data_IF_386617042580
#
_entry.id   IF_386617042580
#
_cell.length_a   1.000
_cell.length_b   1.000
_cell.length_c   1.000
_cell.angle_alpha   90.00
_cell.angle_beta   90.00
_cell.angle_gamma   90.00
#
_symmetry.space_group_name_H-M   'P 1'
#
loop_
_entity.id
_entity.type
_entity.pdbx_description
1 polymer ?
#
# COMPACT_ATOMS: atom_id res chain seq x y z
N UNK A 1 37.25 25.28 13.75
CA UNK A 1 36.27 25.76 14.25
C UNK A 1 35.28 24.94 13.63
N UNK A 2 34.94 23.71 14.00
CA UNK A 2 33.89 22.40 14.36
C UNK A 2 32.47 23.02 14.35
N UNK A 3 32.23 23.41 12.81
CA UNK A 3 30.59 23.44 12.46
C UNK A 3 30.03 21.94 12.97
N UNK A 4 29.07 22.10 14.00
CA UNK A 4 27.98 20.96 14.41
C UNK A 4 27.13 20.90 13.13
N UNK A 5 26.75 20.15 12.27
CA UNK A 5 25.92 20.49 11.77
C UNK A 5 24.52 20.45 12.04
N UNK A 6 23.91 21.51 11.81
CA UNK A 6 22.43 22.08 11.87
C UNK A 6 21.36 20.55 12.44
N UNK A 7 21.33 20.82 14.30
CA UNK A 7 20.17 20.01 14.70
C UNK A 7 18.58 19.44 13.61
N UNK A 8 18.97 18.30 13.63
CA UNK A 8 17.67 17.89 12.20
C UNK A 8 16.25 19.09 12.78
N UNK A 9 15.93 19.15 11.76
CA UNK A 9 14.76 19.47 11.58
C UNK A 9 13.55 18.27 12.80
N UNK A 10 12.96 19.27 14.03
CA UNK A 10 11.59 18.97 15.01
C UNK A 10 10.98 17.90 14.23
N UNK A 11 10.63 16.70 14.15
CA UNK A 11 9.73 15.46 13.75
C UNK A 11 8.74 15.79 13.96
N UNK A 12 7.26 15.77 12.75
CA UNK A 12 6.43 15.90 13.51
C UNK A 12 5.38 15.32 13.96
N UNK A 13 5.32 15.96 14.95
CA UNK A 13 4.31 15.06 16.26
C UNK A 13 3.18 14.15 15.80
N UNK A 14 2.92 13.27 15.52
CA UNK A 14 1.56 12.52 15.45
C UNK A 14 0.50 11.98 15.84
N UNK A 15 1.04 12.26 17.62
CA UNK A 15 -0.18 12.12 18.39
C UNK A 15 -0.05 10.96 19.18
N UNK A 16 0.90 10.24 18.80
CA UNK A 16 1.12 9.13 19.12
C UNK A 16 2.04 8.69 21.02
N UNK A 17 1.76 8.28 21.99
CA UNK A 17 2.12 8.38 23.38
C UNK A 17 1.68 6.75 23.73
N UNK A 18 2.94 6.39 24.46
CA UNK A 18 3.42 5.64 25.36
C UNK A 18 1.58 5.29 26.42
N UNK A 19 1.68 4.02 26.81
CA UNK A 19 0.28 3.88 27.90
C UNK A 19 0.99 3.96 29.45
N UNK A 20 1.79 4.15 29.21
CA UNK A 20 2.79 4.94 30.62
C UNK A 20 2.43 6.09 31.15
N UNK A 21 2.22 6.12 32.48
CA UNK A 21 2.33 7.47 32.93
C UNK A 21 3.64 7.82 33.75
N UNK A 22 3.66 9.29 33.08
CA UNK A 22 5.78 9.35 33.84
C UNK A 22 5.00 10.77 34.85
N UNK A 23 4.06 11.26 35.23
CA UNK A 23 3.59 12.14 36.39
C UNK A 23 4.66 12.15 37.44
N UNK A 24 4.65 10.87 37.97
CA UNK A 24 5.34 10.27 39.39
C UNK A 24 6.97 10.13 39.36
N UNK A 25 7.51 11.12 38.28
CA UNK A 25 9.14 10.64 38.10
C UNK A 25 9.45 11.50 38.99
N UNK A 26 11.22 11.16 39.71
CA UNK A 26 12.07 12.51 40.81
C UNK A 26 12.25 13.30 39.74
N UNK A 27 12.33 14.55 39.72
CA UNK A 27 13.17 15.68 39.25
C UNK A 27 14.83 15.02 38.60
N UNK A 28 15.28 15.47 37.16
CA UNK A 28 16.34 14.87 37.12
C UNK A 28 16.21 13.64 36.89
N UNK A 29 14.90 12.33 36.58
CA UNK A 29 14.85 11.27 36.61
C UNK A 29 14.90 11.32 34.92
N UNK A 30 16.16 10.53 34.19
CA UNK A 30 15.64 9.78 33.05
C UNK A 30 14.88 8.54 33.32
N UNK A 31 14.10 8.39 31.77
CA UNK A 31 13.41 7.06 31.47
C UNK A 31 13.25 6.89 30.24
N UNK A 32 13.49 5.60 29.56
CA UNK A 32 13.35 5.15 28.41
C UNK A 32 12.16 4.37 27.82
N UNK A 33 11.16 4.36 27.36
CA UNK A 33 10.04 3.67 26.52
C UNK A 33 10.36 3.09 25.25
N UNK A 34 10.53 1.74 25.22
CA UNK A 34 10.53 1.18 23.86
C UNK A 34 9.49 -0.10 24.23
N UNK A 35 8.63 0.23 23.06
CA UNK A 35 7.02 -0.71 22.74
C UNK A 35 6.53 -0.39 21.71
N UNK A 36 5.45 -0.48 21.52
CA UNK A 36 4.61 -0.79 20.18
C UNK A 36 4.32 0.59 19.53
N UNK A 37 4.35 1.30 20.36
CA UNK A 37 3.96 3.18 20.10
C UNK A 37 4.86 3.42 20.09
N UNK A 38 6.22 3.47 19.95
CA UNK A 38 7.71 4.19 19.50
C UNK A 38 8.55 4.19 21.00
N UNK A 39 9.36 4.76 21.03
CA UNK A 39 10.46 5.18 21.56
C UNK A 39 10.46 6.34 22.08
N UNK A 40 10.12 6.40 23.22
CA UNK A 40 10.29 8.05 24.02
C UNK A 40 10.91 8.36 24.89
N UNK A 41 12.09 8.94 25.32
CA UNK A 41 12.65 9.63 26.22
C UNK A 41 11.87 10.45 27.40
N UNK A 42 11.94 10.40 28.47
CA UNK A 42 11.43 10.99 29.53
C UNK A 42 12.37 11.28 30.11
N UNK A 43 12.68 12.82 30.21
CA UNK A 43 13.72 13.95 30.84
C UNK A 43 13.08 15.11 31.46
N UNK A 44 13.17 15.39 32.68
CA UNK A 44 12.89 16.82 33.40
C UNK A 44 11.02 17.09 33.53
N UNK A 45 10.61 15.89 33.66
CA UNK A 45 8.95 16.45 33.07
C UNK A 45 8.46 16.23 31.73
N UNK A 46 9.79 16.47 30.59
CA UNK A 46 9.18 16.28 29.27
C UNK A 46 9.03 15.11 28.69
N UNK A 47 8.27 14.48 27.86
CA UNK A 47 8.07 13.38 26.98
C UNK A 47 8.50 14.01 25.61
N UNK A 48 10.21 13.38 25.04
CA UNK A 48 10.67 13.24 24.16
C UNK A 48 10.08 12.46 22.73
N UNK A 49 9.60 12.16 21.57
CA UNK A 49 9.22 11.19 20.88
C UNK A 49 10.60 10.77 19.93
N UNK A 50 11.46 9.64 20.18
CA UNK A 50 12.75 9.60 19.29
C UNK A 50 12.59 9.03 18.19
N UNK A 51 11.36 7.88 18.01
CA UNK A 51 10.34 7.29 16.75
C UNK A 51 9.02 6.97 17.63
N UNK A 52 8.13 7.60 16.30
CA UNK A 52 6.80 7.05 16.77
C UNK A 52 6.56 5.43 16.00
N UNK A 53 5.28 5.11 16.18
CA UNK A 53 4.73 3.58 15.62
C UNK A 53 5.28 4.12 14.18
N UNK A 54 5.04 5.18 13.14
CA UNK A 54 4.97 5.60 12.04
C UNK A 54 6.43 5.30 11.17
N UNK A 55 7.76 5.83 12.31
CA UNK A 55 8.81 5.88 11.95
C UNK A 55 9.44 4.14 12.29
N UNK A 56 8.70 3.36 13.30
CA UNK A 56 9.32 1.60 13.20
C UNK A 56 8.68 1.12 11.93
N UNK A 57 7.48 1.61 11.87
CA UNK A 57 7.35 0.77 10.56
C UNK A 57 7.59 0.93 9.44
N UNK A 58 7.88 2.33 8.85
CA UNK A 58 8.75 2.43 7.58
C UNK A 58 10.49 1.95 7.76
N UNK A 59 10.93 1.92 8.69
CA UNK A 59 12.04 1.34 8.97
C UNK A 59 11.94 -0.66 8.66
N UNK A 60 10.83 -0.63 9.60
CA UNK A 60 10.48 -2.21 9.08
C UNK A 60 10.38 -2.73 7.88
N UNK A 61 9.65 -1.81 6.86
CA UNK A 61 9.17 -2.17 5.44
C UNK A 61 10.47 -2.01 4.73
N UNK A 62 11.26 -0.78 4.96
CA UNK A 62 12.22 -0.72 4.44
C UNK A 62 13.42 -1.52 4.22
N UNK A 63 13.45 -2.48 5.44
CA UNK A 63 14.63 -3.56 5.27
C UNK A 63 14.16 -4.71 4.85
N UNK A 64 12.51 -5.25 5.01
CA UNK A 64 11.94 -6.16 4.64
C UNK A 64 10.13 -6.08 4.60
N UNK A 65 10.15 -6.07 2.78
CA UNK A 65 8.32 -5.42 2.80
C UNK A 65 7.73 -6.45 3.68
N UNK A 66 7.52 -7.74 3.38
CA UNK A 66 6.86 -8.98 4.19
C UNK A 66 6.89 -8.68 5.96
N UNK A 67 7.66 -7.63 6.58
CA UNK A 67 7.38 -7.55 7.75
C UNK A 67 6.45 -6.31 8.19
N UNK A 68 6.17 -5.95 7.12
CA UNK A 68 4.84 -4.83 7.74
C UNK A 68 4.02 -4.87 9.15
N UNK A 69 3.78 -6.23 9.13
CA UNK A 69 2.84 -6.88 9.81
C UNK A 69 3.66 -6.83 11.78
N UNK A 70 4.83 -6.37 11.26
CA UNK A 70 5.43 -6.66 12.63
C UNK A 70 5.54 -5.39 13.81
N UNK A 71 4.77 -4.33 12.36
CA UNK A 71 5.15 -2.66 12.84
C UNK A 71 3.18 -2.12 12.69
N UNK A 72 2.55 -3.19 13.20
CA UNK A 72 0.99 -2.56 12.67
C UNK A 72 0.13 -1.98 13.42
N UNK A 73 1.06 -1.27 14.32
CA UNK A 73 0.11 0.35 15.00
C UNK A 73 0.82 1.23 13.83
N UNK A 74 1.56 0.90 13.52
CA UNK A 74 2.42 2.27 12.51
C UNK A 74 1.47 2.08 11.19
N UNK A 75 1.25 1.51 10.69
CA UNK A 75 0.22 0.53 9.90
C UNK A 75 -1.16 1.13 9.76
N UNK A 76 -1.78 1.01 11.01
CA UNK A 76 -2.89 1.28 11.49
C UNK A 76 -3.01 2.41 11.42
N UNK A 77 -2.60 3.27 12.13
CA UNK A 77 -2.29 5.16 12.28
C UNK A 77 -2.28 5.35 10.71
N UNK A 78 -1.13 4.72 9.67
CA UNK A 78 -1.38 5.24 8.55
C UNK A 78 -2.35 5.36 7.70
N UNK A 79 -3.21 4.44 7.82
CA UNK A 79 -4.69 4.46 7.17
C UNK A 79 -5.47 4.72 7.66
N UNK A 80 -5.62 5.43 9.11
CA UNK A 80 -6.56 5.98 9.64
C UNK A 80 -6.36 7.42 9.24
N UNK A 81 -5.03 8.03 8.98
CA UNK A 81 -4.42 9.34 8.81
C UNK A 81 -4.29 9.56 7.18
N UNK A 82 -4.70 9.07 6.57
CA UNK A 82 -4.13 8.75 5.21
C UNK A 82 -4.32 10.33 4.30
N UNK A 83 -5.16 11.21 4.88
CA UNK A 83 -5.72 11.98 4.32
C UNK A 83 -4.97 13.43 4.74
N UNK A 84 -3.97 13.19 5.79
CA UNK A 84 -2.91 13.97 6.15
C UNK A 84 -1.31 13.25 5.07
N UNK A 85 -1.35 12.23 4.42
CA UNK A 85 -0.47 11.77 3.77
C UNK A 85 0.49 12.61 2.59
N UNK A 86 1.79 12.22 2.38
CA UNK A 86 2.89 13.39 1.92
C UNK A 86 3.01 12.99 0.69
N UNK A 87 3.29 13.52 -0.41
CA UNK A 87 4.25 12.68 -1.43
C UNK A 87 5.38 11.40 -1.24
N UNK A 88 6.20 12.02 -0.02
CA UNK A 88 7.20 11.47 0.59
C UNK A 88 6.50 9.57 0.97
N UNK A 89 5.32 10.19 1.61
CA UNK A 89 4.39 8.61 1.48
C UNK A 89 4.07 7.79 0.77
N UNK A 90 3.21 8.10 -0.79
CA UNK A 90 3.30 8.13 -1.19
C UNK A 90 4.64 6.99 -2.52
N UNK A 91 5.44 7.75 -2.28
CA UNK A 91 7.39 7.40 -2.84
C UNK A 91 7.34 5.92 -2.01
N UNK A 92 7.28 6.23 -0.50
CA UNK A 92 7.82 4.78 0.11
C UNK A 92 6.73 3.86 0.16
N UNK A 93 5.27 4.03 -0.03
CA UNK A 93 4.34 3.15 -0.29
C UNK A 93 4.20 2.24 -1.63
N UNK A 94 4.49 3.24 -2.76
CA UNK A 94 5.29 2.57 -4.09
C UNK A 94 6.49 1.54 -4.17
N UNK A 95 7.22 2.30 -3.45
CA UNK A 95 8.77 1.81 -3.11
C UNK A 95 8.07 0.32 -2.57
N UNK A 96 7.85 0.44 -1.53
CA UNK A 96 6.97 -1.08 -0.73
C UNK A 96 6.17 -1.93 -1.57
N UNK A 97 5.29 -0.98 -2.68
CA UNK A 97 5.19 -2.18 -3.30
C UNK A 97 5.33 -3.11 -4.00
N UNK A 98 6.74 -2.26 -5.09
CA UNK A 98 7.45 -2.93 -5.73
C UNK A 98 8.07 -4.10 -5.04
N UNK A 99 8.74 -3.72 -4.32
CA UNK A 99 9.32 -4.56 -2.67
C UNK A 99 8.91 -6.16 -2.99
N UNK A 100 7.53 -5.60 -2.17
CA UNK A 100 6.28 -6.80 -1.74
C UNK A 100 6.38 -7.69 -3.25
N UNK A 101 5.68 -6.77 -4.34
CA UNK A 101 5.98 -7.51 -5.58
C UNK A 101 6.55 -8.51 -5.93
N UNK A 102 8.37 -8.20 -6.39
CA UNK A 102 9.45 -8.56 -6.28
C UNK A 102 9.51 -9.55 -5.56
N UNK A 103 9.55 -9.89 -4.22
CA UNK A 103 9.54 -10.60 -3.03
C UNK A 103 8.21 -11.96 -2.91
N UNK A 104 7.36 -11.34 -4.37
CA UNK A 104 6.33 -12.05 -4.55
C UNK A 104 5.51 -12.61 -3.22
N UNK A 105 5.15 -11.41 -2.05
CA UNK A 105 4.28 -11.49 -1.27
C UNK A 105 3.24 -11.15 -1.48
N UNK A 106 2.15 -11.57 -1.58
CA UNK A 106 0.65 -11.38 -1.79
C UNK A 106 0.47 -10.15 -0.30
N UNK A 107 0.58 -10.25 0.63
CA UNK A 107 0.32 -10.08 2.10
C UNK A 107 0.61 -8.26 1.81
N UNK A 108 1.77 -8.39 1.81
CA UNK A 108 2.43 -7.11 1.73
C UNK A 108 1.86 -6.23 0.67
N UNK A 109 1.70 -6.88 -0.99
CA UNK A 109 1.07 -6.05 -1.62
C UNK A 109 0.16 -5.45 -1.52
N UNK A 110 -1.24 -6.62 -0.84
CA UNK A 110 -2.55 -5.87 -0.64
C UNK A 110 -1.91 -4.75 0.45
N UNK A 111 -1.80 -4.85 1.06
CA UNK A 111 -1.39 -3.92 2.82
C UNK A 111 -0.80 -2.93 1.61
N UNK A 112 -0.06 -2.79 0.94
CA UNK A 112 0.47 -1.33 0.59
C UNK A 112 -0.80 -0.59 -0.46
N UNK A 113 -1.03 -1.66 -1.58
CA UNK A 113 -2.29 -1.33 -1.75
C UNK A 113 -3.22 -0.48 -1.21
N UNK A 114 -3.72 -1.43 0.09
CA UNK A 114 -4.88 -0.54 0.81
C UNK A 114 -4.49 0.49 0.98
N UNK A 115 -3.34 0.95 2.12
CA UNK A 115 -2.94 2.62 1.91
C UNK A 115 -2.80 3.32 0.87
N UNK A 116 -2.23 3.04 -0.42
CA UNK A 116 -2.68 4.05 -1.65
C UNK A 116 -4.19 4.11 -1.58
N UNK A 117 -4.64 2.88 -1.30
CA UNK A 117 -6.23 3.44 -1.94
C UNK A 117 -6.97 4.37 -0.35
N UNK A 118 -6.42 4.37 0.83
CA UNK A 118 -6.63 5.21 1.61
C UNK A 118 -6.37 7.12 1.19
N UNK A 119 -5.15 7.14 0.50
CA UNK A 119 -4.37 8.55 0.40
C UNK A 119 -5.42 9.05 -0.83
N UNK A 120 -5.47 10.53 -0.45
CA UNK A 120 -6.09 11.35 -2.26
C UNK A 120 -6.26 11.07 -2.65
N UNK A 121 -6.84 11.16 -4.02
CA UNK A 121 -6.41 11.00 -5.48
C UNK A 121 -5.53 11.78 -5.77
N UNK A 122 -6.00 12.97 -5.60
CA UNK A 122 -5.06 14.28 -6.12
C UNK A 122 -3.41 13.96 -5.77
N UNK A 123 -2.91 13.84 -4.77
CA UNK A 123 -1.79 13.00 -4.18
C UNK A 123 -1.31 11.74 -5.15
N UNK A 124 -1.89 10.73 -5.21
CA UNK A 124 -1.28 9.78 -6.18
C UNK A 124 -1.45 10.23 -7.72
N UNK A 125 -2.08 10.89 -8.31
CA UNK A 125 -2.57 11.70 -9.70
C UNK A 125 -0.49 11.90 -10.10
N UNK A 126 -0.39 12.40 -9.19
CA UNK A 126 1.37 13.04 -9.10
C UNK A 126 2.30 11.99 -9.97
N UNK A 127 1.94 10.95 -9.05
CA UNK A 127 1.90 9.43 -9.40
C UNK A 127 2.09 8.58 -10.60
N UNK A 128 1.09 9.58 -11.53
CA UNK A 128 0.29 8.82 -12.55
C UNK A 128 1.07 7.62 -13.48
N UNK A 129 2.54 8.05 -14.03
CA UNK A 129 3.40 6.86 -14.78
C UNK A 129 4.05 5.97 -13.98
N UNK A 130 4.21 6.28 -12.81
CA UNK A 130 4.51 5.01 -12.09
C UNK A 130 3.14 3.93 -11.61
N UNK A 131 2.29 4.57 -11.17
CA UNK A 131 1.40 3.84 -11.01
C UNK A 131 0.72 2.25 -12.01
N UNK A 132 0.64 3.49 -13.36
CA UNK A 132 0.43 3.27 -14.57
C UNK A 132 1.37 1.88 -14.81
N UNK A 133 2.63 2.48 -14.45
CA UNK A 133 3.64 1.09 -14.66
C UNK A 133 3.66 -0.47 -14.02
N UNK A 134 3.03 0.13 -13.12
CA UNK A 134 2.14 -1.04 -11.84
C UNK A 134 1.25 -2.05 -12.35
N UNK A 135 0.29 -1.05 -12.56
CA UNK A 135 -1.18 -1.68 -12.47
C UNK A 135 -1.58 -2.15 -13.94
N UNK A 136 -0.90 -1.64 -15.00
CA UNK A 136 -0.93 -2.11 -16.36
C UNK A 136 -0.06 -3.24 -15.86
N UNK A 137 -0.39 -4.37 -16.10
CA UNK A 137 0.09 -5.40 -15.82
C UNK A 137 -1.12 -6.83 -14.96
N UNK A 138 -1.39 -7.57 -15.68
CA UNK A 138 -2.34 -8.57 -15.87
C UNK A 138 -1.92 -9.65 -14.33
N UNK A 139 -0.16 -9.55 -14.23
CA UNK A 139 0.26 -10.44 -12.94
C UNK A 139 -0.40 -9.71 -11.77
N UNK A 140 -0.62 -8.49 -11.61
CA UNK A 140 -0.62 -7.64 -10.40
C UNK A 140 -2.49 -7.67 -10.49
N UNK A 141 -3.21 -7.16 -11.76
CA UNK A 141 -4.32 -7.29 -11.32
C UNK A 141 -5.43 -8.39 -11.03
N UNK A 142 -4.75 -9.60 -11.65
CA UNK A 142 -5.59 -10.57 -12.04
C UNK A 142 -5.02 -11.87 -10.88
N UNK A 143 -6.03 -12.89 -11.07
CA UNK A 143 -6.21 -14.11 -10.19
C UNK A 143 -6.90 -15.11 -10.80
N UNK A 144 -5.96 -16.03 -11.78
CA UNK A 144 -6.63 -17.26 -12.04
C UNK A 144 -6.71 -18.75 -10.73
N UNK A 145 -7.97 -19.21 -10.97
CA UNK A 145 -7.48 -20.44 -10.36
C UNK A 145 -6.94 -21.76 -10.92
N UNK A 146 -6.14 -22.25 -10.35
CA UNK A 146 -5.49 -23.45 -10.67
C UNK A 146 -5.90 -24.38 -10.42
N UNK A 147 -6.93 -25.12 -11.53
CA UNK A 147 -7.72 -25.95 -11.72
C UNK A 147 -6.38 -26.88 -12.58
N UNK A 148 -7.02 -28.73 -13.01
CA UNK A 148 -6.59 -29.30 -13.82
C UNK A 148 -6.62 -28.96 -14.79
N UNK A 149 -7.83 -28.21 -15.42
CA UNK A 149 -8.45 -27.86 -16.76
C UNK A 149 -8.09 -26.45 -16.95
N UNK A 150 -7.68 -25.71 -16.31
CA UNK A 150 -7.19 -24.27 -16.16
C UNK A 150 -6.38 -24.44 -17.75
N UNK A 151 -6.74 -23.30 -18.72
CA UNK A 151 -6.46 -23.15 -20.10
C UNK A 151 -4.90 -22.36 -19.97
N UNK A 152 -4.18 -22.43 -19.78
CA UNK A 152 -2.60 -21.54 -19.65
C UNK A 152 -2.08 -20.88 -20.96
N UNK A 153 -3.04 -21.31 -22.18
CA UNK A 153 -2.79 -20.36 -23.62
C UNK A 153 -2.84 -18.69 -23.34
N UNK A 154 -3.98 -18.21 -22.24
CA UNK A 154 -4.07 -17.02 -22.54
C UNK A 154 -3.07 -16.11 -20.97
N UNK A 155 -2.89 -17.09 -20.44
CA UNK A 155 -2.26 -16.44 -19.48
C UNK A 155 -1.24 -15.51 -19.76
N UNK A 156 -0.80 -14.56 -18.78
CA UNK A 156 1.03 -13.78 -19.06
C UNK A 156 1.84 -15.00 -19.60
N UNK A 157 2.31 -14.03 -20.43
CA UNK A 157 4.10 -15.11 -20.60
C UNK A 157 4.93 -14.50 -19.35
N UNK A 158 5.90 -15.73 -19.07
CA UNK A 158 6.67 -15.71 -18.09
C UNK A 158 6.48 -16.02 -16.69
N UNK A 159 7.10 -15.90 -15.75
CA UNK A 159 6.73 -16.73 -14.42
C UNK A 159 5.44 -16.10 -13.65
N UNK A 160 4.30 -16.15 -13.37
CA UNK A 160 3.49 -15.92 -12.72
C UNK A 160 3.41 -16.25 -11.49
N UNK A 161 3.34 -15.31 -10.12
CA UNK A 161 3.24 -15.93 -8.86
C UNK A 161 2.29 -16.63 -8.55
N UNK A 162 2.60 -17.77 -7.84
CA UNK A 162 1.78 -18.79 -7.47
C UNK A 162 0.94 -19.09 -5.78
N UNK A 163 -0.09 -18.55 -5.29
CA UNK A 163 -0.11 -18.73 -3.83
C UNK A 163 -1.09 -19.49 -3.36
N UNK A 164 -0.97 -20.89 -3.33
CA UNK A 164 -1.62 -22.30 -2.90
C UNK A 164 -2.28 -22.62 -4.53
N UNK A 165 -3.47 -22.45 -4.53
CA UNK A 165 -4.25 -22.82 -5.91
C UNK A 165 -4.68 -21.62 -6.66
N UNK A 166 -4.34 -20.33 -6.55
CA UNK A 166 -4.08 -19.08 -7.35
C UNK A 166 -2.96 -18.62 -7.50
N UNK A 167 -3.15 -17.97 -8.80
CA UNK A 167 -1.85 -17.84 -9.41
C UNK A 167 -2.44 -16.20 -10.06
N UNK A 168 -0.93 -14.82 -9.84
CA UNK A 168 -1.21 -13.60 -9.92
C UNK A 168 -1.66 -12.99 -8.94
N UNK A 169 -1.55 -11.88 -8.55
CA UNK A 169 -1.74 -11.23 -7.09
C UNK A 169 -3.13 -10.87 -7.03
N UNK A 170 -3.96 -10.85 -7.97
CA UNK A 170 -5.56 -10.85 -7.48
C UNK A 170 -5.95 -9.36 -7.04
N UNK A 171 -5.15 -8.30 -7.42
CA UNK A 171 -5.47 -7.08 -6.86
C UNK A 171 -6.67 -6.33 -6.69
N UNK A 172 -6.98 -6.23 -8.17
CA UNK A 172 -8.34 -5.60 -8.34
C UNK A 172 -9.30 -6.46 -7.41
N UNK A 173 -9.40 -7.79 -7.29
CA UNK A 173 -10.42 -8.46 -6.17
C UNK A 173 -10.05 -7.82 -4.85
N UNK A 174 -8.60 -7.98 -4.55
CA UNK A 174 -8.31 -7.41 -3.00
C UNK A 174 -8.35 -6.71 -3.02
N UNK A 175 -8.42 -5.58 -3.44
CA UNK A 175 -8.48 -4.00 -3.17
C UNK A 175 -9.21 -2.97 -4.46
N UNK A 176 -10.60 -3.21 -4.70
CA UNK A 176 -10.88 -2.88 -5.68
C UNK A 176 -11.47 -1.13 -5.21
N UNK A 177 -11.14 -0.90 -4.68
CA UNK A 177 -11.11 0.75 -3.94
C UNK A 177 -9.99 1.12 -4.66
N UNK A 178 -8.88 0.86 -4.99
CA UNK A 178 -7.62 1.28 -5.64
C UNK A 178 -8.14 1.43 -6.96
N UNK A 179 -8.70 0.22 -7.20
CA UNK A 179 -8.77 0.18 -9.23
C UNK A 179 -9.86 0.92 -9.79
N UNK A 180 -11.32 1.43 -8.81
CA UNK A 180 -12.07 2.50 -8.61
C UNK A 180 -11.20 3.84 -8.73
N UNK A 181 -10.26 4.22 -7.96
CA UNK A 181 -9.58 5.64 -8.28
C UNK A 181 -8.75 5.65 -9.03
N UNK A 182 -8.10 4.28 -9.37
CA UNK A 182 -7.21 4.97 -10.60
C UNK A 182 -7.77 5.35 -12.09
N UNK A 183 -9.58 4.19 -12.49
CA UNK A 183 -9.68 4.36 -13.12
C UNK A 183 -10.03 6.34 -13.42
N UNK A 184 -10.20 6.57 -12.64
CA UNK A 184 -10.30 8.20 -12.29
C UNK A 184 -9.40 9.23 -12.79
N UNK A 185 -8.05 8.40 -13.18
CA UNK A 185 -7.04 9.62 -13.32
C UNK A 185 -6.88 9.76 -14.66
N UNK A 186 -7.24 9.25 -15.49
CA UNK A 186 -7.54 9.97 -17.15
C UNK A 186 -7.73 8.08 -18.10
N UNK A 187 -8.45 8.66 -19.25
CA UNK A 187 -8.56 7.42 -20.24
C UNK A 187 -8.05 6.25 -20.20
N UNK A 188 -6.54 6.77 -20.22
CA UNK A 188 -6.07 5.02 -20.61
C UNK A 188 -5.94 4.74 -19.23
N UNK A 189 -5.90 4.50 -17.76
CA UNK A 189 -6.03 4.10 -17.16
C UNK A 189 -6.97 3.50 -16.74
N UNK A 190 -7.92 4.09 -17.23
CA UNK A 190 -9.80 3.81 -16.98
C UNK A 190 -9.90 2.53 -17.83
N UNK A 191 -9.14 2.58 -18.96
CA UNK A 191 -9.05 1.78 -20.28
C UNK A 191 -8.50 0.25 -19.41
N UNK A 192 -8.18 0.55 -18.83
CA UNK A 192 -6.47 -0.79 -18.55
C UNK A 192 -7.57 -1.38 -17.23
N UNK A 193 -8.35 -0.44 -16.28
CA UNK A 193 -8.87 -0.83 -15.17
C UNK A 193 -10.64 -1.35 -15.94
N UNK A 194 -11.40 -1.08 -16.81
CA UNK A 194 -12.08 -1.82 -17.53
C UNK A 194 -11.61 -3.37 -18.02
N UNK A 195 -10.42 -3.44 -19.15
CA UNK A 195 -10.22 -4.43 -19.41
C UNK A 195 -9.81 -5.41 -18.41
N UNK A 196 -9.20 -5.02 -17.51
CA UNK A 196 -9.21 -5.95 -16.40
C UNK A 196 -10.12 -6.35 -15.43
N UNK A 197 -10.89 -5.56 -15.60
CA UNK A 197 -12.46 -5.90 -14.82
C UNK A 197 -12.97 -6.73 -15.82
N UNK A 198 -13.22 -6.42 -16.86
CA UNK A 198 -14.03 -7.84 -18.43
C UNK A 198 -13.55 -9.34 -17.83
N UNK A 199 -11.85 -9.20 -18.07
CA UNK A 199 -11.08 -10.20 -17.74
C UNK A 199 -11.33 -11.41 -16.51
N UNK A 200 -11.37 -10.14 -15.38
CA UNK A 200 -11.87 -11.05 -13.77
C UNK A 200 -13.15 -11.89 -13.83
N UNK A 201 -14.06 -10.79 -14.54
CA UNK A 201 -16.01 -11.63 -14.79
C UNK A 201 -15.77 -12.82 -15.91
N UNK A 202 -14.80 -12.90 -16.38
CA UNK A 202 -14.84 -14.01 -17.70
C UNK A 202 -14.02 -14.91 -16.86
N UNK A 203 -13.15 -14.94 -15.86
CA UNK A 203 -12.78 -16.18 -15.48
C UNK A 203 -13.63 -16.17 -14.00
N UNK A 204 -14.77 -15.66 -13.92
CA UNK A 204 -15.91 -15.79 -12.48
C UNK A 204 -14.97 -15.24 -11.22
N UNK A 205 -14.28 -14.37 -11.57
CA UNK A 205 -13.79 -13.60 -10.34
C UNK A 205 -14.92 -12.33 -9.54
N UNK A 206 -15.67 -12.35 -8.43
CA UNK A 206 -16.13 -12.03 -7.88
C UNK A 206 -15.92 -10.53 -7.43
N UNK A 207 -16.18 -9.59 -8.35
CA UNK A 207 -16.13 -7.95 -8.28
C UNK A 207 -17.20 -7.15 -7.12
N UNK A 208 -17.14 -5.88 -6.59
CA UNK A 208 -18.20 -5.24 -6.58
C UNK A 208 -18.94 -4.33 -7.66
N UNK A 209 -19.83 -4.51 -7.32
CA UNK A 209 -21.01 -3.55 -8.65
C UNK A 209 -20.53 -2.39 -9.42
N UNK A 210 -19.31 -1.48 -8.82
CA UNK A 210 -19.21 -0.51 -9.25
C UNK A 210 -18.14 -0.67 -10.21
N UNK A 211 -17.27 -1.78 -9.99
CA UNK A 211 -16.41 -2.94 -11.01
C UNK A 211 -17.16 -3.12 -12.55
N UNK A 212 -18.05 -4.04 -11.68
CA UNK A 212 -18.78 -4.66 -12.56
C UNK A 212 -19.53 -4.07 -13.51
N UNK A 213 -20.24 -2.60 -13.16
CA UNK A 213 -20.68 -1.40 -14.22
C UNK A 213 -19.76 -0.49 -14.69
N UNK A 214 -18.34 -0.48 -14.51
CA UNK A 214 -17.29 -0.12 -15.08
C UNK A 214 -17.02 -0.94 -16.25
N UNK A 215 -16.79 -2.20 -16.04
CA UNK A 215 -16.99 -3.26 -17.14
C UNK A 215 -17.69 -3.71 -18.34
N UNK A 216 -19.35 -3.54 -17.59
CA UNK A 216 -20.37 -3.69 -18.55
C UNK A 216 -20.98 -2.82 -19.38
N UNK A 217 -20.85 -1.33 -18.59
CA UNK A 217 -21.76 -0.04 -19.03
C UNK A 217 -20.37 0.67 -20.24
N UNK A 218 -19.40 -0.12 -20.54
CA UNK A 218 -18.68 -0.10 -21.28
C UNK A 218 -18.99 -0.83 -22.60
N UNK A 219 -20.07 -0.40 -23.60
CA UNK A 219 -20.56 -1.32 -24.68
C UNK A 219 -19.42 -1.83 -25.88
N UNK A 220 -19.69 -2.87 -26.88
CA UNK A 220 -18.83 -3.29 -27.34
C UNK A 220 -18.38 -1.97 -28.36
N UNK A 221 -17.29 -2.27 -28.69
CA UNK A 221 -16.69 -1.75 -30.06
C UNK A 221 -16.85 -2.80 -31.09
N UNK A 222 -17.69 -2.84 -32.16
CA UNK A 222 -18.15 -3.72 -32.80
C UNK A 222 -16.41 -4.48 -33.39
N UNK A 223 -16.11 -5.46 -33.17
CA UNK A 223 -15.27 -6.43 -34.05
C UNK A 223 -15.19 -5.72 -35.14
N UNK A 224 -13.45 -5.46 -35.93
CA UNK A 224 -13.25 -5.24 -37.05
C UNK A 224 -12.96 -6.22 -37.44
N UNK A 225 -13.88 -7.68 -37.90
CA UNK A 225 -13.69 -8.60 -38.69
C UNK A 225 -14.36 -7.79 -39.75
N UNK A 226 -13.51 -7.42 -41.28
CA UNK A 226 -13.49 -7.16 -42.51
C UNK A 226 -12.83 -7.59 -43.28
#
# INVERSE_FOLDING_TARGET
MSEDPPDPAPKPDRGIRPPVDFSGKRAGARSLYIGPEGIFAHQDGKLETIADAVDIFWDQVARDPRGWNRALRGYDHLVAHADDATREDVRRTLGWLEGALGLRDRAAAVAACRYLAAMPSVLLAADYGRLMAIFNSRKVGMVWQLTPDLDKRPLPAGPIPVFGKEAGFGLIRAVPELYLKLAMFGPEMESIVILLAEEALDYGVSLPPELVSLATGSGPSPSATG
#
